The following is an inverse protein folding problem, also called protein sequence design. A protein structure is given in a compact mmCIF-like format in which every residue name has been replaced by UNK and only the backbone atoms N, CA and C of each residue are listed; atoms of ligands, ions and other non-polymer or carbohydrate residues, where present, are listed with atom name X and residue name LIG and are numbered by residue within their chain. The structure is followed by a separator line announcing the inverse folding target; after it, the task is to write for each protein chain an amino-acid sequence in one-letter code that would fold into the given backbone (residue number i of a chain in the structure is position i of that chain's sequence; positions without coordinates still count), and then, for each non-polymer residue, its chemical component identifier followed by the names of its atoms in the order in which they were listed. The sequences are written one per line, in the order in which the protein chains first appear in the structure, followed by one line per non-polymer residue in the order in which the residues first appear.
data_IF_862922320052
#
_entry.id   IF_862922320052
#
_cell.length_a   1.000
_cell.length_b   1.000
_cell.length_c   1.000
_cell.angle_alpha   90.00
_cell.angle_beta   90.00
_cell.angle_gamma   90.00
#
_symmetry.space_group_name_H-M   'P 1'
#
loop_
_entity.id
_entity.type
_entity.pdbx_description
1 polymer ?
#
# COMPACT_ATOMS: atom_id res chain seq x y z
N UNK A 1 71.60 6.50 -4.14
CA UNK A 1 73.01 6.64 -4.15
C UNK A 1 73.33 7.84 -4.39
N UNK A 2 73.92 8.85 -3.46
CA UNK A 2 74.12 10.09 -3.57
C UNK A 2 75.24 10.20 -4.80
N UNK A 3 75.20 10.59 -5.76
CA UNK A 3 76.37 10.64 -7.22
C UNK A 3 76.70 12.51 -6.85
N UNK A 4 78.06 12.29 -6.38
CA UNK A 4 78.65 13.84 -5.99
C UNK A 4 79.40 14.35 -7.58
N UNK A 5 78.78 15.27 -8.06
CA UNK A 5 79.51 15.76 -9.19
C UNK A 5 80.04 17.18 -8.64
N UNK A 6 81.34 17.11 -8.69
CA UNK A 6 82.31 18.14 -8.61
C UNK A 6 82.85 19.13 -9.45
N UNK A 7 82.19 20.05 -9.88
CA UNK A 7 82.89 21.16 -10.97
C UNK A 7 83.24 22.32 -10.02
N UNK A 8 84.51 22.85 -9.67
CA UNK A 8 85.08 24.03 -9.43
C UNK A 8 84.33 24.32 -8.14
N UNK A 9 84.80 23.88 -6.85
CA UNK A 9 84.57 24.83 -5.52
C UNK A 9 83.70 24.69 -4.99
N UNK A 10 82.30 24.53 -5.65
CA UNK A 10 81.14 24.58 -5.02
C UNK A 10 80.18 23.42 -4.51
N UNK A 11 80.03 22.73 -3.10
CA UNK A 11 79.51 21.74 -3.04
C UNK A 11 78.13 21.65 -3.22
N UNK A 12 77.87 21.40 -4.76
CA UNK A 12 75.69 21.35 -5.07
C UNK A 12 75.73 20.12 -4.53
N UNK A 13 75.22 19.94 -3.26
CA UNK A 13 74.21 19.09 -2.68
C UNK A 13 72.94 18.59 -3.40
N UNK A 14 73.38 18.24 -4.66
CA UNK A 14 71.63 17.55 -5.64
C UNK A 14 71.21 16.93 -5.20
N UNK A 15 69.86 16.99 -4.28
CA UNK A 15 68.73 15.89 -3.58
C UNK A 15 68.27 15.83 -5.24
N UNK A 16 68.39 14.36 -5.55
CA UNK A 16 67.94 14.38 -7.00
C UNK A 16 67.07 13.10 -5.52
N UNK A 17 65.60 13.59 -6.01
CA UNK A 17 64.75 12.95 -5.30
C UNK A 17 64.06 11.78 -6.57
N UNK A 18 64.64 10.84 -6.68
CA UNK A 18 64.55 9.57 -7.30
C UNK A 18 63.27 9.39 -6.89
N UNK A 19 62.17 9.89 -7.65
CA UNK A 19 60.91 9.22 -7.83
C UNK A 19 60.89 7.29 -8.35
N UNK A 20 61.57 7.33 -7.39
CA UNK A 20 61.06 5.71 -7.55
C UNK A 20 59.84 5.34 -7.24
N UNK A 21 58.93 4.79 -8.26
CA UNK A 21 58.08 4.38 -8.40
C UNK A 21 57.78 3.00 -7.67
N UNK A 22 57.64 3.89 -6.11
CA UNK A 22 57.10 2.90 -5.36
C UNK A 22 55.92 2.22 -5.67
N UNK A 23 55.66 1.07 -5.97
CA UNK A 23 54.61 0.23 -6.71
C UNK A 23 53.86 -0.35 -5.51
N UNK A 24 53.04 0.60 -4.84
CA UNK A 24 52.14 0.99 -3.29
C UNK A 24 51.34 0.14 -3.74
N UNK A 25 50.97 -0.60 -3.10
CA UNK A 25 49.64 -1.40 -2.82
C UNK A 25 48.17 -0.38 -2.54
N UNK A 26 47.45 -1.06 -3.23
CA UNK A 26 45.89 0.40 -2.65
C UNK A 26 45.13 -0.42 -1.52
N UNK A 27 45.02 0.24 -0.74
CA UNK A 27 44.16 -0.38 0.68
C UNK A 27 42.49 -0.16 0.34
N UNK A 28 41.64 -0.93 0.58
CA UNK A 28 40.17 -1.54 0.22
C UNK A 28 40.00 -1.13 1.98
N UNK A 29 38.15 -0.74 1.26
CA UNK A 29 37.75 -0.28 2.43
C UNK A 29 37.69 -1.43 3.76
N UNK A 30 37.85 -2.79 3.08
CA UNK A 30 38.07 -3.69 4.50
C UNK A 30 39.49 -3.81 5.00
N UNK A 31 40.37 -2.98 4.34
CA UNK A 31 41.63 -3.14 5.11
C UNK A 31 42.50 -4.19 4.28
N UNK A 32 41.85 -4.48 3.10
CA UNK A 32 42.71 -5.74 1.91
C UNK A 32 43.80 -4.50 1.09
N UNK A 33 45.25 -5.68 0.85
CA UNK A 33 45.98 -4.99 0.08
C UNK A 33 45.80 -4.94 -1.17
N UNK A 34 45.68 -4.37 -2.38
CA UNK A 34 45.21 -4.60 -3.75
C UNK A 34 46.34 -4.32 -4.56
N UNK A 35 47.09 -4.89 -5.33
CA UNK A 35 48.33 -4.88 -6.13
C UNK A 35 47.90 -3.63 -7.55
N UNK A 36 49.08 -2.99 -8.24
CA UNK A 36 48.91 -2.31 -9.12
C UNK A 36 47.76 -2.61 -10.21
N UNK A 37 46.71 -1.98 -10.74
CA UNK A 37 46.30 -2.46 -11.77
C UNK A 37 44.78 -3.17 -11.86
N UNK A 38 44.35 -3.67 -10.08
CA UNK A 38 43.25 -4.12 -9.87
C UNK A 38 42.74 -3.37 -9.33
N UNK A 39 41.06 -4.29 -9.67
CA UNK A 39 39.31 -2.98 -8.97
C UNK A 39 39.76 -3.38 -7.73
N UNK A 40 39.31 -2.05 -6.69
CA UNK A 40 39.12 -1.96 -5.77
C UNK A 40 37.98 -0.48 -5.32
N UNK A 41 37.75 -0.70 -3.84
CA UNK A 41 36.89 -0.06 -3.41
C UNK A 41 37.58 1.11 -2.33
N UNK A 42 37.90 2.18 -2.68
CA UNK A 42 38.45 3.01 -1.67
C UNK A 42 37.65 3.48 -0.62
N UNK A 43 36.42 3.54 -0.71
CA UNK A 43 35.44 4.55 0.21
C UNK A 43 35.97 5.74 0.76
N UNK A 44 34.62 6.36 1.49
CA UNK A 44 33.30 5.51 2.05
C UNK A 44 32.30 5.05 0.91
N UNK A 45 31.96 5.14 -0.01
CA UNK A 45 30.84 4.94 -1.22
C UNK A 45 31.18 3.69 -1.27
N UNK A 46 30.44 2.90 -1.01
CA UNK A 46 30.23 1.11 -1.29
C UNK A 46 30.25 0.93 -2.71
N UNK A 47 29.60 2.19 -3.71
CA UNK A 47 29.32 1.87 -4.90
C UNK A 47 30.18 2.51 -6.17
N UNK A 48 31.76 2.62 -4.97
CA UNK A 48 32.41 3.57 -6.13
C UNK A 48 33.78 2.06 -6.76
N UNK A 49 34.10 1.85 -7.52
CA UNK A 49 35.39 1.13 -8.27
C UNK A 49 36.03 2.35 -8.73
N UNK A 50 37.38 1.47 -8.13
CA UNK A 50 38.43 2.06 -8.94
C UNK A 50 39.81 0.97 -9.33
N UNK A 51 40.64 1.78 -10.01
CA UNK A 51 41.52 0.95 -10.28
C UNK A 51 42.84 1.39 -9.70
N UNK A 52 43.58 0.14 -8.76
CA UNK A 52 44.91 0.68 -8.32
C UNK A 52 45.97 1.08 -9.08
N UNK A 53 46.92 2.39 -8.94
CA UNK A 53 47.81 2.58 -10.12
C UNK A 53 48.84 3.19 -8.72
N UNK A 54 49.90 2.39 -8.40
CA UNK A 54 51.27 2.91 -7.68
C UNK A 54 50.64 3.47 -6.22
N UNK A 55 49.47 2.78 -5.55
CA UNK A 55 49.25 3.09 -4.10
C UNK A 55 48.15 4.28 -4.61
N UNK A 56 47.80 4.47 -5.67
CA UNK A 56 46.86 5.66 -5.85
C UNK A 56 45.42 5.35 -6.15
N UNK A 57 44.13 5.65 -6.08
CA UNK A 57 42.88 4.97 -6.49
C UNK A 57 42.75 5.95 -8.46
N UNK A 58 43.31 5.56 -9.49
CA UNK A 58 42.86 5.90 -10.82
C UNK A 58 41.69 5.63 -11.39
N UNK A 59 41.10 6.15 -12.32
CA UNK A 59 39.84 5.39 -13.06
C UNK A 59 38.67 4.96 -12.33
N UNK A 60 38.13 5.95 -11.44
CA UNK A 60 37.10 5.39 -10.50
C UNK A 60 35.37 5.75 -11.55
N UNK A 61 34.76 4.80 -11.13
CA UNK A 61 33.62 4.65 -11.77
C UNK A 61 32.57 4.40 -10.29
N UNK A 62 31.14 5.39 -10.54
CA UNK A 62 30.48 5.03 -9.72
C UNK A 62 29.59 3.33 -10.18
N UNK A 63 29.59 2.44 -9.68
CA UNK A 63 28.57 1.49 -10.18
C UNK A 63 27.14 1.56 -9.49
N UNK A 64 25.98 1.04 -10.69
CA UNK A 64 24.90 1.26 -9.93
C UNK A 64 24.04 -0.13 -10.48
N UNK A 65 23.76 -0.86 -9.39
CA UNK A 65 23.01 -1.93 -9.89
C UNK A 65 22.07 -1.87 -10.80
N UNK A 66 21.33 -2.55 -11.41
CA UNK A 66 20.46 -2.88 -12.08
C UNK A 66 19.01 -2.78 -11.34
N UNK A 67 18.03 -1.80 -11.28
CA UNK A 67 17.39 -2.29 -10.17
C UNK A 67 16.26 -3.42 -10.68
N UNK A 68 15.81 -4.11 -9.43
CA UNK A 68 14.11 -5.22 -9.63
C UNK A 68 13.48 -5.27 -10.70
N UNK A 69 13.30 -5.88 -11.74
CA UNK A 69 12.07 -5.76 -12.25
C UNK A 69 10.98 -5.42 -11.82
N UNK A 70 10.72 -6.10 -10.66
CA UNK A 70 9.32 -6.40 -9.89
C UNK A 70 9.12 -4.97 -8.86
N UNK A 71 9.59 -3.66 -8.82
CA UNK A 71 9.52 -2.78 -8.00
C UNK A 71 9.36 -1.19 -9.17
N UNK A 72 7.56 -0.86 -8.62
CA UNK A 72 7.45 0.20 -9.35
C UNK A 72 8.29 1.84 -9.08
N UNK A 73 8.17 1.72 -7.80
CA UNK A 73 8.61 2.57 -7.07
C UNK A 73 9.88 1.70 -6.16
N UNK A 74 11.60 2.71 -6.47
CA UNK A 74 12.53 1.92 -5.39
C UNK A 74 12.95 3.12 -4.47
N UNK A 75 13.66 3.39 -3.65
CA UNK A 75 14.80 3.86 -3.36
C UNK A 75 16.09 2.77 -3.14
N UNK A 76 17.41 3.75 -3.44
CA UNK A 76 18.49 3.44 -2.65
C UNK A 76 18.99 3.53 -1.34
N UNK A 77 19.28 2.25 -1.01
CA UNK A 77 19.58 2.49 0.47
C UNK A 77 20.46 2.68 0.77
N UNK A 78 21.38 2.66 2.31
CA UNK A 78 22.64 2.83 2.63
C UNK A 78 23.82 1.91 2.45
N UNK A 79 23.71 0.48 1.96
CA UNK A 79 24.39 -0.32 1.23
C UNK A 79 24.48 -0.58 -0.33
N UNK A 80 25.48 -0.24 -0.88
CA UNK A 80 25.36 -0.05 -2.69
C UNK A 80 25.05 -1.95 -3.23
N UNK A 81 23.80 -1.12 -4.17
CA UNK A 81 22.85 -2.17 -4.42
C UNK A 81 21.48 -2.60 -3.27
N UNK A 82 21.30 -2.25 -2.62
CA UNK A 82 20.26 -2.07 -1.79
C UNK A 82 18.94 -1.11 -2.34
N UNK A 83 17.70 -1.99 -2.36
CA UNK A 83 16.95 -1.58 -3.65
C UNK A 83 15.57 -1.45 -2.64
N UNK A 84 15.29 -0.41 -1.73
CA UNK A 84 13.71 -0.86 -1.00
C UNK A 84 12.90 -0.31 -1.82
N UNK A 85 11.80 -1.17 -2.16
CA UNK A 85 10.68 -0.70 -2.91
C UNK A 85 9.59 -0.05 -2.24
N UNK A 86 9.01 1.18 -2.55
CA UNK A 86 8.08 2.29 -2.10
C UNK A 86 6.45 1.19 -2.56
N UNK A 87 6.50 0.44 -2.87
CA UNK A 87 5.17 0.17 -3.59
C UNK A 87 3.96 0.20 -2.78
N UNK A 88 4.11 0.18 -1.53
CA UNK A 88 3.06 0.71 -0.19
C UNK A 88 2.55 1.93 -0.25
N UNK A 89 3.16 2.82 -0.91
CA UNK A 89 2.37 4.17 -1.02
C UNK A 89 1.48 4.65 -2.09
N UNK A 90 1.80 3.36 -3.17
CA UNK A 90 0.74 3.94 -4.40
C UNK A 90 -0.21 2.97 -4.16
N UNK A 91 0.01 1.54 -3.85
CA UNK A 91 -0.71 0.79 -3.43
C UNK A 91 -2.25 1.26 -2.80
N UNK A 92 -2.48 2.49 -3.22
CA UNK A 92 -4.18 2.38 -3.12
C UNK A 92 -4.16 2.35 -4.94
N UNK A 93 -4.22 0.70 -5.20
CA UNK A 93 -4.39 0.28 -6.69
C UNK A 93 -3.15 -0.73 -7.00
N UNK A 94 -4.17 -1.84 -6.87
CA UNK A 94 -3.64 -3.09 -7.58
C UNK A 94 -2.44 -3.64 -8.18
N UNK A 95 -2.54 -4.68 -8.40
CA UNK A 95 -1.79 -6.02 -8.81
C UNK A 95 -0.14 -5.65 -8.16
N UNK A 96 -0.28 -7.30 -7.58
CA UNK A 96 1.57 -7.79 -7.28
C UNK A 96 1.46 -8.66 -6.33
N UNK A 97 0.64 -9.23 -5.28
CA UNK A 97 0.94 -9.88 -4.40
C UNK A 97 -0.15 -9.75 -2.85
N UNK A 98 -1.79 -10.78 -3.61
CA UNK A 98 -2.46 -10.47 -2.38
C UNK A 98 -3.58 -11.45 -3.28
N UNK A 99 -3.49 -12.97 -2.96
CA UNK A 99 -4.62 -13.81 -3.24
C UNK A 99 -5.29 -13.98 -2.45
N UNK A 100 -4.88 -13.94 -1.17
CA UNK A 100 -5.55 -14.07 0.30
C UNK A 100 -6.70 -12.83 0.78
N UNK A 101 -6.37 -12.28 0.65
CA UNK A 101 -6.87 -11.06 0.85
C UNK A 101 -8.00 -10.30 -0.13
N UNK A 102 -7.88 -10.43 -1.64
CA UNK A 102 -8.70 -10.42 -2.40
C UNK A 102 -9.94 -11.28 -2.09
N UNK A 103 -9.29 -13.04 -1.47
CA UNK A 103 -10.64 -13.87 -1.47
C UNK A 103 -11.46 -13.17 -0.06
N UNK A 104 -10.67 -12.80 0.84
CA UNK A 104 -11.34 -11.80 2.06
C UNK A 104 -12.11 -10.70 1.96
N UNK A 105 -11.59 -9.92 1.02
CA UNK A 105 -11.94 -8.40 0.75
C UNK A 105 -13.48 -8.63 -0.01
N UNK A 106 -13.50 -9.64 -1.06
CA UNK A 106 -14.61 -9.81 -2.34
C UNK A 106 -15.45 -10.78 -1.03
N UNK A 107 -15.61 -11.94 -0.11
CA UNK A 107 -16.14 -12.34 0.85
C UNK A 107 -17.08 -10.72 1.34
N UNK A 108 -15.84 -10.08 2.24
CA UNK A 108 -16.37 -9.36 3.18
C UNK A 108 -17.59 -8.18 2.42
N UNK A 109 -17.06 -8.13 0.91
CA UNK A 109 -18.13 -7.24 0.15
C UNK A 109 -19.46 -7.75 -0.22
N UNK A 110 -19.50 -9.13 -0.43
CA UNK A 110 -20.45 -9.91 -0.54
C UNK A 110 -21.26 -10.21 0.89
N UNK A 111 -20.66 -10.29 1.90
CA UNK A 111 -21.13 -10.55 3.12
C UNK A 111 -22.15 -8.96 2.98
N UNK A 112 -21.47 -8.14 2.88
CA UNK A 112 -22.25 -6.70 3.08
C UNK A 112 -23.20 -6.42 2.29
N UNK A 113 -23.04 -6.33 1.11
CA UNK A 113 -24.05 -6.79 0.05
C UNK A 113 -25.26 -7.44 -0.01
N UNK A 114 -25.11 -9.43 0.76
CA UNK A 114 -26.06 -9.72 1.28
C UNK A 114 -26.96 -9.57 3.00
N UNK A 115 -26.42 -8.88 3.59
CA UNK A 115 -26.49 -8.23 5.25
C UNK A 115 -27.22 -6.92 4.12
N UNK A 116 -27.04 -5.93 4.04
CA UNK A 116 -27.79 -5.10 3.19
C UNK A 116 -29.08 -5.58 2.65
N UNK A 117 -28.92 -6.24 1.99
CA UNK A 117 -30.12 -6.46 0.90
C UNK A 117 -31.29 -7.43 2.33
N UNK A 118 -30.83 -8.16 3.15
CA UNK A 118 -31.49 -8.74 3.86
C UNK A 118 -32.00 -7.92 4.77
N UNK A 119 -31.65 -7.21 5.30
CA UNK A 119 -32.12 -5.90 6.35
C UNK A 119 -33.22 -5.01 5.76
N UNK A 120 -33.09 -4.37 4.03
CA UNK A 120 -33.79 -4.23 3.56
C UNK A 120 -34.77 -4.68 3.14
N UNK A 121 -34.91 -5.60 3.11
CA UNK A 121 -36.61 -6.34 2.76
C UNK A 121 -37.01 -6.92 3.55
N UNK A 122 -36.29 -7.30 4.92
CA UNK A 122 -36.96 -7.04 6.11
C UNK A 122 -37.88 -6.13 6.87
N UNK A 123 -37.23 -5.06 6.80
CA UNK A 123 -37.56 -3.28 6.80
C UNK A 123 -39.02 -3.29 5.31
N UNK A 124 -38.42 -3.43 4.40
CA UNK A 124 -39.82 -3.61 3.44
C UNK A 124 -41.24 -4.63 3.83
N UNK A 125 -40.76 -5.54 4.33
CA UNK A 125 -41.65 -6.89 4.64
C UNK A 125 -42.84 -6.02 6.07
N UNK A 126 -42.06 -5.61 7.24
CA UNK A 126 -42.24 -5.01 8.16
C UNK A 126 -43.50 -3.27 7.66
N UNK A 127 -42.76 -2.66 6.87
CA UNK A 127 -43.74 -1.50 6.80
C UNK A 127 -44.90 -2.32 5.90
N UNK A 128 -44.80 -2.97 4.79
CA UNK A 128 -45.87 -3.51 4.24
C UNK A 128 -46.91 -4.20 5.02
N UNK A 129 -46.79 -4.97 5.98
CA UNK A 129 -47.10 -5.34 7.34
C UNK A 129 -47.74 -4.54 7.89
N UNK A 130 -47.21 -3.47 8.55
CA UNK A 130 -47.99 -1.92 9.34
C UNK A 130 -48.68 -1.19 7.83
N UNK A 131 -48.42 -0.80 7.36
CA UNK A 131 -49.77 -0.63 6.05
C UNK A 131 -50.72 -1.25 5.67
N UNK A 132 -50.36 -2.73 5.81
CA UNK A 132 -51.27 -3.50 5.45
C UNK A 132 -52.53 -3.90 6.74
N UNK A 133 -52.08 -3.45 7.91
CA UNK A 133 -52.52 -3.67 9.84
C UNK A 133 -53.34 -2.14 9.51
N UNK A 134 -52.71 -1.21 9.47
CA UNK A 134 -53.39 0.39 9.23
C UNK A 134 -54.74 0.47 8.07
N UNK A 135 -54.31 -0.11 6.93
CA UNK A 135 -55.21 -0.09 5.96
C UNK A 135 -55.94 -1.41 6.18
N UNK A 136 -55.73 -2.35 7.37
CA UNK A 136 -57.10 -3.03 7.37
C UNK A 136 -58.00 -2.49 8.94
N UNK A 137 -57.25 -1.98 9.78
CA UNK A 137 -57.63 -1.17 10.80
C UNK A 137 -58.48 -0.08 10.11
N UNK A 138 -58.03 0.88 9.19
CA UNK A 138 -58.82 1.81 8.61
C UNK A 138 -60.36 0.86 7.66
N UNK A 139 -60.29 0.28 7.30
CA UNK A 139 -61.09 -0.46 6.67
C UNK A 139 -62.23 -1.05 8.01
N UNK A 140 -61.72 -1.47 9.27
CA UNK A 140 -62.43 -2.28 9.81
C UNK A 140 -63.52 -1.13 10.94
N UNK A 141 -62.71 0.24 11.12
CA UNK A 141 -63.45 1.52 11.57
C UNK A 141 -64.02 2.11 11.15
N UNK A 142 -63.97 2.33 9.44
CA UNK A 142 -65.23 2.57 8.28
C UNK A 142 -66.30 1.71 8.11
N UNK A 143 -66.25 0.77 8.17
CA UNK A 143 -67.46 -0.39 8.85
C UNK A 143 -68.15 -0.29 9.62
N UNK A 144 -67.75 -0.12 11.09
CA UNK A 144 -67.92 0.11 12.13
C UNK A 144 -68.85 1.12 12.03
N UNK A 145 -68.30 2.24 11.35
CA UNK A 145 -68.78 3.28 11.39
C UNK A 145 -69.99 4.02 10.61
N UNK A 146 -70.23 3.09 9.66
CA UNK A 146 -71.20 2.56 8.66
C UNK A 146 -72.18 1.64 9.46
N UNK A 147 -71.56 0.82 10.26
CA UNK A 147 -72.55 0.00 11.31
C UNK A 147 -73.63 0.34 12.10
N UNK A 148 -72.80 1.43 12.75
CA UNK A 148 -73.62 2.23 13.89
C UNK A 148 -74.81 3.14 12.86
N UNK A 149 -74.04 3.48 12.06
CA UNK A 149 -75.47 4.48 11.09
C UNK A 149 -76.30 3.80 10.82
N UNK A 150 -76.44 2.09 10.24
CA UNK A 150 -77.04 1.35 9.83
C UNK A 150 -78.27 1.01 10.82
N UNK A 151 -77.76 1.02 12.29
CA UNK A 151 -78.44 -0.05 13.44
C UNK A 151 -79.68 0.83 13.90
N UNK A 152 -79.99 1.54 13.27
CA UNK A 152 -81.10 2.68 14.37
C UNK A 152 -82.47 2.28 13.18
N UNK A 153 -82.67 1.70 12.36
CA UNK A 153 -84.14 1.61 11.39
C UNK A 153 -84.58 0.07 11.61
N UNK A 154 -84.31 -0.95 12.00
CA UNK A 154 -85.05 -2.29 12.18
C UNK A 154 -84.98 -3.13 13.98
N UNK A 155 -85.45 -2.33 14.60
CA UNK A 155 -86.33 -2.55 15.30
C UNK A 155 -87.74 -2.04 15.95
N UNK A 156 -89.02 -2.77 15.15
CA UNK A 156 -90.01 -2.53 15.90
C UNK A 156 -91.33 -2.53 14.39
N UNK A 157 -90.71 -3.30 13.96
CA UNK A 157 -92.44 -3.88 12.60
C UNK A 157 -92.56 -5.39 12.60
N UNK A 158 -93.10 -6.15 14.09
CA UNK A 158 -93.73 -7.52 14.10
C UNK A 158 -95.23 -7.23 14.61
N UNK A 159 -96.42 -7.24 13.53
CA UNK A 159 -97.74 -6.97 14.20
C UNK A 159 -98.06 -8.24 14.40
N UNK A 160 -99.32 -7.54 15.83
CA UNK A 160 -100.00 -9.13 15.93
C UNK A 160 -101.59 -7.98 15.64
N UNK A 161 -102.40 -9.26 14.83
CA UNK A 161 -103.67 -8.41 14.52
C UNK A 161 -105.01 -7.69 14.99
N UNK A 162 -105.87 -6.98 14.74
CA UNK A 162 -106.68 -6.84 15.43
C UNK A 162 -107.83 -7.68 15.48
N UNK A 163 -108.51 -7.71 16.99
CA UNK A 163 -109.37 -8.60 17.80
C UNK A 163 -110.88 -7.43 18.45
N UNK A 164 -111.87 -6.95 17.69
CA UNK A 164 -112.93 -6.75 18.45
C UNK A 164 -113.68 -7.77 19.13
N UNK A 165 -114.04 -7.44 20.44
CA UNK A 165 -115.04 -8.02 21.27
C UNK A 165 -115.46 -7.63 22.20
N UNK A 166 -116.79 -6.72 22.61
CA UNK A 166 -116.73 -6.63 24.33
C UNK A 166 -117.44 -5.13 24.30
#
# INVERSE_FOLDING_TARGET
MLQNVALLGVSFSLSVTGSGGSSGDCIDLNGIKIGPGLHFVPGPDTCTLCVCDNGSPKWCKAVLCSPPQDCKSFRVGNSCCEFICLDDTLSKGDNGGHEIHADLGLRLIASAITAVLSLSLLFFLIHRLRQRKIRGRQNQLSEDERSLGSIGYIAGSLGYLPGSLG
#
